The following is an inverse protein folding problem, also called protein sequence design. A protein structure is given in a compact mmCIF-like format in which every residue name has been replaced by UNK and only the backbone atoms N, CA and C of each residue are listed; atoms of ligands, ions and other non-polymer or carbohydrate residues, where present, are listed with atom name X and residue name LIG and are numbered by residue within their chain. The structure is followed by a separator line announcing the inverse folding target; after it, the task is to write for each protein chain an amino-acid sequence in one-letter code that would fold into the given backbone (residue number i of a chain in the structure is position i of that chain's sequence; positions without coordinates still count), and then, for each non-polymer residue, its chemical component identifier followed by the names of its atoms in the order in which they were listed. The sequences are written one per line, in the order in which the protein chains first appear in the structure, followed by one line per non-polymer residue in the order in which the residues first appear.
data_IF_421669678105
#
_entry.id   IF_421669678105
#
_cell.length_a   1.000
_cell.length_b   1.000
_cell.length_c   1.000
_cell.angle_alpha   90.00
_cell.angle_beta   90.00
_cell.angle_gamma   90.00
#
_symmetry.space_group_name_H-M   'P 1'
#
loop_
_entity.id
_entity.type
_entity.pdbx_description
1 polymer ?
#
# COMPACT_ATOMS: atom_id res chain seq x y z
N UNK A 1 -10.26 -15.38 -8.60
CA UNK A 1 -10.29 -14.37 -8.27
C UNK A 1 -9.92 -14.14 -6.39
N UNK A 2 -8.74 -13.36 -5.92
CA UNK A 2 -8.56 -13.11 -4.65
C UNK A 2 -9.66 -12.24 -3.57
N UNK A 3 -10.38 -12.79 -2.72
CA UNK A 3 -11.29 -11.95 -1.95
C UNK A 3 -10.57 -11.55 -0.87
N UNK A 4 -10.75 -10.71 -0.37
CA UNK A 4 -10.62 -9.65 0.99
C UNK A 4 -11.45 -10.15 2.07
N UNK A 5 -10.85 -10.80 3.27
CA UNK A 5 -11.67 -11.76 3.89
C UNK A 5 -12.08 -10.81 5.13
N UNK A 6 -13.51 -11.05 5.43
CA UNK A 6 -14.04 -10.09 6.29
C UNK A 6 -12.95 -10.25 8.38
N UNK A 7 -12.62 -8.79 8.64
CA UNK A 7 -11.60 -8.88 9.89
C UNK A 7 -12.67 -7.98 10.86
N UNK A 8 -12.18 -8.24 12.13
CA UNK A 8 -12.52 -6.99 13.23
C UNK A 8 -12.16 -5.66 12.63
N UNK A 9 -12.58 -4.49 13.21
CA UNK A 9 -12.27 -3.16 13.06
C UNK A 9 -10.83 -2.87 13.45
N UNK A 10 -9.83 -2.12 12.79
CA UNK A 10 -8.63 -1.77 13.61
C UNK A 10 -8.82 -0.54 14.00
N UNK A 11 -8.45 -0.35 15.57
CA UNK A 11 -7.39 0.95 15.87
C UNK A 11 -6.54 1.34 15.48
N UNK A 12 -6.16 1.97 14.08
CA UNK A 12 -5.02 1.96 13.36
C UNK A 12 -4.11 2.75 13.94
N UNK A 13 -4.44 3.58 15.05
CA UNK A 13 -3.86 4.50 15.65
C UNK A 13 -2.46 3.65 17.15
N UNK A 14 -3.26 2.72 17.46
CA UNK A 14 -2.95 1.91 18.39
C UNK A 14 -2.54 0.72 18.39
N UNK A 15 -2.75 0.36 17.28
CA UNK A 15 -2.57 -1.63 17.08
C UNK A 15 -1.33 -1.75 17.28
N UNK A 16 -0.44 -2.47 17.52
CA UNK A 16 0.49 -3.20 17.22
C UNK A 16 0.76 -3.94 15.86
N UNK A 17 2.15 -3.87 15.44
CA UNK A 17 2.48 -5.00 14.41
C UNK A 17 1.78 -6.18 14.17
N UNK A 18 2.11 -7.03 15.57
CA UNK A 18 1.88 -8.10 15.64
C UNK A 18 -0.07 -8.38 15.61
N UNK A 19 -0.50 -7.33 16.34
CA UNK A 19 -2.05 -7.75 16.71
C UNK A 19 -2.63 -7.30 14.52
N UNK A 20 -1.86 -6.13 13.98
CA UNK A 20 -2.24 -6.35 12.82
C UNK A 20 -1.98 -7.27 11.64
N UNK A 21 -1.15 -8.12 11.86
CA UNK A 21 -0.83 -9.19 11.22
C UNK A 21 -1.53 -10.42 11.57
N UNK A 22 -2.07 -10.49 13.05
CA UNK A 22 -2.87 -11.67 13.43
C UNK A 22 -4.45 -11.27 12.19
N UNK A 23 -5.13 -10.17 12.21
CA UNK A 23 -5.98 -9.63 11.73
C UNK A 23 -5.95 -10.46 9.95
N UNK A 24 -4.91 -10.63 9.31
CA UNK A 24 -4.83 -10.56 8.48
C UNK A 24 -4.21 -12.35 7.89
N UNK A 25 -4.32 -13.12 9.22
CA UNK A 25 -3.94 -14.59 8.87
C UNK A 25 -4.52 -15.03 8.21
N UNK A 26 -5.87 -14.79 7.96
CA UNK A 26 -7.16 -15.75 7.02
C UNK A 26 -7.19 -15.42 5.51
N UNK A 27 -5.95 -13.88 5.11
CA UNK A 27 -5.81 -13.32 3.75
C UNK A 27 -5.23 -13.67 3.02
N UNK A 28 -4.80 -14.51 1.83
CA UNK A 28 -4.35 -14.95 1.19
C UNK A 28 -3.11 -13.53 0.41
N UNK A 29 -1.87 -14.23 0.58
CA UNK A 29 -0.82 -13.00 -0.04
C UNK A 29 -0.70 -13.09 -1.22
N UNK A 30 -0.70 -11.95 -1.75
CA UNK A 30 -0.32 -11.21 -3.02
C UNK A 30 1.00 -10.92 -3.03
N UNK A 31 2.38 -12.21 -4.01
CA UNK A 31 3.01 -11.48 -4.07
C UNK A 31 3.27 -10.63 -5.24
N UNK A 32 3.98 -9.95 -4.79
CA UNK A 32 4.90 -8.45 -5.52
C UNK A 32 5.54 -9.25 -6.59
N UNK A 33 5.76 -8.99 -7.78
CA UNK A 33 6.76 -9.39 -8.47
C UNK A 33 7.02 -8.21 -9.71
N UNK A 34 8.17 -8.49 -10.33
CA UNK A 34 8.38 -7.99 -11.21
C UNK A 34 8.27 -8.17 -12.89
N UNK A 35 7.03 -8.28 -13.21
CA UNK A 35 6.22 -8.99 -13.99
C UNK A 35 5.96 -8.77 -15.38
N UNK A 36 7.01 -7.53 -15.84
CA UNK A 36 7.72 -7.07 -16.69
C UNK A 36 9.05 -7.88 -17.08
N UNK A 37 9.63 -8.76 -16.63
CA UNK A 37 10.53 -9.77 -16.74
C UNK A 37 10.43 -10.71 -16.75
N UNK A 38 11.22 -11.72 -17.75
CA UNK A 38 10.97 -12.99 -17.74
C UNK A 38 11.39 -13.66 -16.14
N UNK A 39 12.29 -12.85 -15.76
CA UNK A 39 13.12 -13.16 -14.00
C UNK A 39 13.33 -12.01 -13.44
N UNK A 40 13.33 -11.90 -12.15
CA UNK A 40 13.88 -10.86 -11.71
C UNK A 40 14.92 -10.64 -11.27
N UNK A 41 15.44 -9.17 -11.78
CA UNK A 41 16.71 -8.70 -11.20
C UNK A 41 17.24 -9.10 -10.31
N UNK A 42 19.19 -9.35 -10.64
CA UNK A 42 19.78 -9.62 -9.09
C UNK A 42 19.43 -8.87 -8.26
N UNK A 43 19.40 -9.06 -6.92
CA UNK A 43 18.96 -7.90 -5.71
C UNK A 43 17.91 -8.11 -5.13
N UNK A 44 16.81 -8.24 -6.16
CA UNK A 44 14.92 -7.76 -6.34
C UNK A 44 14.92 -8.56 -4.64
N UNK A 45 14.51 -7.47 -3.84
CA UNK A 45 13.86 -7.74 -2.45
C UNK A 45 12.19 -8.77 -2.25
N UNK A 46 12.03 -9.98 -1.83
CA UNK A 46 10.90 -10.19 -1.78
C UNK A 46 9.58 -9.06 -0.97
N UNK A 47 8.47 -9.32 -1.89
CA UNK A 47 7.37 -8.10 -1.37
C UNK A 47 6.32 -8.66 -1.33
N UNK A 48 5.00 -8.92 -0.47
CA UNK A 48 3.72 -9.08 -0.76
C UNK A 48 2.85 -8.61 0.07
N UNK A 49 1.34 -8.19 -0.44
CA UNK A 49 0.63 -7.57 0.48
C UNK A 49 -0.54 -8.50 0.83
N UNK A 50 -1.51 -8.29 1.73
CA UNK A 50 -2.61 -8.88 1.89
C UNK A 50 -3.75 -7.98 2.36
N UNK A 51 -5.20 -8.66 1.89
CA UNK A 51 -6.17 -7.41 1.66
C UNK A 51 -7.21 -7.98 2.80
N UNK A 52 -8.29 -7.22 3.60
CA UNK A 52 -9.17 -7.34 4.47
C UNK A 52 -9.90 -6.69 4.47
N UNK A 53 -11.16 -6.73 5.12
CA UNK A 53 -12.30 -5.85 4.83
C UNK A 53 -13.21 -5.76 6.60
N UNK A 54 -13.10 -4.67 7.13
CA UNK A 54 -14.11 -4.47 8.42
C UNK A 54 -15.48 -4.44 8.19
N UNK A 55 -16.09 -4.30 7.04
CA UNK A 55 -17.67 -4.07 6.21
C UNK A 55 -17.48 -2.51 6.51
N UNK A 56 -16.64 -1.89 6.26
CA UNK A 56 -16.46 -0.30 5.92
C UNK A 56 -15.22 0.38 5.10
N UNK A 57 -14.39 -0.44 5.58
CA UNK A 57 -13.02 0.09 5.11
C UNK A 57 -12.54 -1.24 4.01
N UNK A 58 -11.49 -0.86 2.72
CA UNK A 58 -10.63 -1.76 2.84
C UNK A 58 -9.53 -1.72 3.26
N UNK A 59 -9.12 -2.52 4.15
CA UNK A 59 -7.86 -2.60 4.26
C UNK A 59 -6.77 -3.26 3.88
N UNK A 60 -5.72 -3.04 3.43
CA UNK A 60 -4.24 -3.56 2.53
C UNK A 60 -3.03 -3.20 3.51
N UNK A 61 -2.57 -4.67 3.98
CA UNK A 61 -1.22 -4.65 4.23
C UNK A 61 -0.07 -4.98 3.37
N UNK A 62 1.02 -4.57 3.55
CA UNK A 62 1.65 -4.42 2.77
C UNK A 62 3.24 -5.03 3.68
N UNK A 63 3.86 -6.14 3.35
CA UNK A 63 5.28 -6.48 4.05
C UNK A 63 6.47 -6.81 3.06
N UNK A 64 7.18 -5.97 3.21
CA UNK A 64 8.15 -5.18 1.77
C UNK A 64 9.80 -5.36 2.83
N UNK A 65 10.22 -6.72 1.84
CA UNK A 65 11.65 -6.77 2.17
C UNK A 65 12.62 -5.67 2.42
N UNK A 66 13.31 -4.72 2.91
CA UNK A 66 14.50 -3.76 2.56
C UNK A 66 14.98 -3.39 3.86
N UNK A 67 15.93 -3.32 3.68
CA UNK A 67 17.00 -3.31 5.23
C UNK A 67 17.39 -1.62 5.53
N UNK A 68 16.88 -0.76 4.53
CA UNK A 68 17.46 0.71 4.12
C UNK A 68 16.22 1.26 3.56
N UNK A 69 15.08 1.44 3.57
CA UNK A 69 13.54 2.26 3.37
C UNK A 69 14.12 3.36 3.38
N UNK A 70 14.01 4.58 2.20
CA UNK A 70 14.14 5.95 1.91
C UNK A 70 13.15 6.23 1.48
N UNK A 71 13.18 7.47 1.54
CA UNK A 71 12.09 8.64 0.97
C UNK A 71 12.67 10.08 1.09
N UNK A 72 12.48 11.03 0.22
CA UNK A 72 12.71 12.62 0.44
C UNK A 72 11.55 13.47 0.18
N UNK A 73 10.24 12.46 0.69
CA UNK A 73 8.91 12.77 0.85
C UNK A 73 8.62 13.41 2.23
N UNK A 74 8.39 14.97 2.30
CA UNK A 74 8.17 15.21 3.58
C UNK A 74 6.91 15.84 3.54
N UNK A 75 6.14 16.05 2.57
CA UNK A 75 4.68 16.46 2.86
C UNK A 75 3.30 15.62 1.87
N UNK A 76 2.02 16.32 1.52
CA UNK A 76 1.38 15.06 0.98
C UNK A 76 0.88 15.47 -0.50
N UNK A 77 1.01 14.26 -1.00
CA UNK A 77 0.46 14.52 -2.49
C UNK A 77 1.41 14.98 -3.11
N UNK A 78 2.73 14.79 -2.96
CA UNK A 78 4.14 15.19 -3.83
C UNK A 78 4.14 13.59 -4.72
N UNK A 79 5.28 13.51 -5.89
CA UNK A 79 5.06 12.44 -6.65
C UNK A 79 6.05 11.34 -5.88
N UNK A 80 5.66 10.75 -5.07
CA UNK A 80 6.26 9.88 -4.36
C UNK A 80 7.49 8.62 -4.71
N UNK A 81 6.83 8.72 -5.89
CA UNK A 81 7.71 7.54 -6.58
C UNK A 81 8.75 8.01 -7.35
N UNK A 82 9.04 9.46 -7.33
CA UNK A 82 10.63 10.05 -7.92
C UNK A 82 11.22 10.53 -6.71
N UNK A 83 10.58 10.20 -5.30
CA UNK A 83 11.33 10.50 -3.90
C UNK A 83 12.19 9.72 -2.97
N UNK A 84 12.18 8.23 -3.91
CA UNK A 84 12.65 6.92 -2.97
C UNK A 84 11.13 5.77 -3.10
N UNK A 85 11.52 5.11 -1.90
CA UNK A 85 10.52 3.46 -1.74
C UNK A 85 9.28 4.09 -1.57
N UNK A 86 8.34 3.62 -2.16
CA UNK A 86 6.74 3.75 -1.97
C UNK A 86 6.08 2.44 -2.04
N UNK A 87 4.87 2.43 -1.77
CA UNK A 87 3.90 1.29 -1.87
C UNK A 87 2.73 1.80 -2.09
N UNK A 88 1.80 1.41 -3.10
CA UNK A 88 1.31 1.70 -4.45
C UNK A 88 -0.18 0.74 -4.49
N UNK A 89 -1.07 1.09 -3.86
CA UNK A 89 -2.16 0.84 -3.92
C UNK A 89 -3.33 1.72 -5.39
N UNK A 90 -3.81 1.03 -6.27
CA UNK A 90 -4.29 0.90 -6.87
C UNK A 90 -5.85 0.51 -7.04
N UNK A 91 -6.67 1.03 -7.18
CA UNK A 91 -8.49 1.12 -7.08
C UNK A 91 -9.38 1.30 -7.97
N UNK A 92 -9.81 0.02 -8.75
CA UNK A 92 -10.74 0.71 -9.67
C UNK A 92 -12.19 0.01 -9.86
N UNK A 93 -13.46 0.91 -9.47
CA UNK A 93 -14.43 0.28 -9.23
C UNK A 93 -14.88 -0.38 -10.41
N UNK A 94 -15.69 -1.50 -10.54
CA UNK A 94 -16.02 -2.53 -10.69
C UNK A 94 -17.04 -1.69 -12.30
N UNK A 95 -16.36 -2.00 -13.91
CA UNK A 95 -17.30 -1.29 -14.70
C UNK A 95 -16.89 0.16 -15.24
N UNK A 96 -15.75 1.07 -14.41
CA UNK A 96 -15.62 2.19 -14.11
C UNK A 96 -13.89 2.26 -15.29
N UNK A 97 -13.89 3.37 -16.07
CA UNK A 97 -12.80 3.44 -16.60
C UNK A 97 -11.72 4.31 -15.51
N UNK A 98 -12.31 5.12 -14.66
CA UNK A 98 -11.78 6.19 -13.16
C UNK A 98 -10.82 4.87 -12.62
N UNK A 99 -9.95 5.20 -12.05
CA UNK A 99 -9.27 4.68 -10.98
C UNK A 99 -8.72 5.77 -9.60
N UNK A 100 -8.16 5.26 -9.05
CA UNK A 100 -7.53 5.87 -7.58
C UNK A 100 -6.06 5.15 -7.30
N UNK A 101 -5.43 6.31 -7.22
CA UNK A 101 -3.98 5.57 -6.50
C UNK A 101 -3.43 6.29 -5.09
N UNK A 102 -3.18 4.86 -4.27
CA UNK A 102 -2.80 5.82 -3.07
C UNK A 102 -1.33 4.94 -2.92
N UNK A 103 -0.36 6.10 -2.58
CA UNK A 103 0.55 5.85 -2.24
C UNK A 103 1.30 5.95 -0.59
N UNK A 104 2.24 5.67 0.07
CA UNK A 104 2.63 5.29 0.98
C UNK A 104 3.94 5.44 1.59
N UNK A 105 5.10 6.27 2.15
CA UNK A 105 5.99 6.23 1.99
C UNK A 105 6.89 5.34 3.22
N UNK A 106 7.90 5.10 3.42
CA UNK A 106 8.71 4.50 4.79
C UNK A 106 8.46 5.65 5.80
N UNK A 107 8.36 7.12 5.24
CA UNK A 107 8.30 8.15 6.12
C UNK A 107 6.18 8.03 6.43
N UNK A 108 5.66 7.20 6.42
CA UNK A 108 4.70 7.25 6.25
C UNK A 108 3.89 8.62 5.51
N UNK A 109 4.57 9.68 4.69
CA UNK A 109 3.89 10.30 3.96
C UNK A 109 2.43 10.03 3.25
N UNK A 110 1.97 10.68 2.57
CA UNK A 110 0.61 10.02 1.71
C UNK A 110 0.53 10.69 0.65
N UNK A 111 0.57 10.19 -1.01
CA UNK A 111 0.13 10.43 -1.81
C UNK A 111 -1.36 10.17 -2.40
N UNK A 112 -2.43 10.54 -3.06
CA UNK A 112 -3.58 10.17 -3.25
C UNK A 112 -4.11 10.73 -4.76
N UNK A 113 -4.60 10.23 -5.51
CA UNK A 113 -4.83 10.59 -6.61
C UNK A 113 -6.26 9.94 -7.50
N UNK A 114 -6.54 10.49 -8.48
CA UNK A 114 -8.15 10.39 -9.31
C UNK A 114 -7.62 10.70 -10.12
N UNK A 115 -7.38 9.71 -11.58
CA UNK A 115 -7.52 9.30 -12.85
C UNK A 115 -8.92 9.09 -13.49
N UNK A 116 -9.23 10.01 -14.40
CA UNK A 116 -10.56 9.62 -15.09
C UNK A 116 -10.94 8.55 -15.59
N UNK A 117 -9.47 8.45 -16.46
CA UNK A 117 -8.82 7.10 -17.18
C UNK A 117 -7.44 6.87 -16.91
N UNK A 118 -7.12 5.56 -17.46
CA UNK A 118 -5.83 5.51 -18.16
C UNK A 118 -5.04 6.66 -19.33
N UNK A 119 -4.07 7.01 -18.39
CA UNK A 119 -3.47 7.95 -19.45
C UNK A 119 -4.39 9.64 -19.33
N UNK A 120 -5.27 9.62 -18.53
CA UNK A 120 -5.71 11.09 -18.07
C UNK A 120 -4.31 11.68 -16.92
N UNK A 121 -4.46 13.39 -17.35
CA UNK A 121 -3.99 13.86 -16.32
C UNK A 121 -4.60 13.62 -14.27
N UNK A 122 -3.68 13.60 -13.94
CA UNK A 122 -3.64 13.23 -12.21
C UNK A 122 -4.45 14.04 -11.51
N UNK A 123 -5.09 13.79 -11.02
CA UNK A 123 -6.34 14.92 -9.94
C UNK A 123 -5.89 14.56 -8.72
N UNK A 124 -5.14 15.70 -7.45
CA UNK A 124 -4.89 15.24 -6.46
C UNK A 124 -7.03 14.88 -5.61
N UNK A 125 -6.29 14.12 -4.80
CA UNK A 125 -7.60 14.00 -3.57
C UNK A 125 -7.05 14.65 -2.32
N UNK A 126 -8.03 15.25 -1.56
CA UNK A 126 -7.50 16.01 -0.45
C UNK A 126 -7.03 15.04 0.59
N UNK A 127 -6.18 16.04 1.26
CA UNK A 127 -5.28 15.04 2.65
C UNK A 127 -5.82 14.00 3.17
N UNK A 128 -5.55 12.81 3.97
CA UNK A 128 -7.02 12.60 4.41
C UNK A 128 -7.67 11.52 4.11
N UNK A 129 -7.92 11.45 2.47
CA UNK A 129 -8.84 10.50 2.18
C UNK A 129 -9.12 9.30 2.31
N UNK A 130 -7.41 8.88 2.45
CA UNK A 130 -7.45 7.57 3.34
C UNK A 130 -6.32 7.62 4.88
N UNK A 131 -6.18 6.56 5.54
CA UNK A 131 -5.27 7.06 6.87
C UNK A 131 -4.53 5.44 6.58
N UNK A 132 -3.14 5.71 7.11
CA UNK A 132 -2.30 4.82 7.09
C UNK A 132 -1.59 4.61 8.28
N UNK A 133 -0.03 3.58 8.28
CA UNK A 133 0.30 3.52 9.53
C UNK A 133 1.60 2.60 9.05
N UNK A 134 3.27 2.81 9.39
CA UNK A 134 4.06 2.42 8.60
C UNK A 134 4.71 1.61 10.34
N UNK A 135 5.42 0.72 9.88
CA UNK A 135 6.45 0.00 11.07
C UNK A 135 7.77 -0.60 10.54
N UNK A 136 8.57 -0.05 11.06
CA UNK A 136 10.08 -0.25 10.57
C UNK A 136 10.47 -1.83 11.47
N UNK A 137 11.36 -2.69 10.96
CA UNK A 137 12.09 -3.36 11.38
C UNK A 137 13.45 -3.75 10.88
N UNK A 138 14.65 -4.33 11.37
CA UNK A 138 16.00 -4.38 10.84
C UNK A 138 16.00 -4.89 9.29
N UNK A 139 14.86 -5.44 8.85
CA UNK A 139 14.86 -6.20 7.57
C UNK A 139 13.80 -5.42 6.21
N UNK A 140 12.75 -5.21 7.47
CA UNK A 140 11.78 -4.98 6.56
C UNK A 140 11.15 -3.60 6.85
N UNK A 141 9.99 -2.79 5.94
CA UNK A 141 9.34 -1.82 6.35
C UNK A 141 7.79 -2.12 5.93
N UNK A 142 6.62 -1.87 6.83
CA UNK A 142 5.27 -2.59 6.53
C UNK A 142 4.45 -1.07 6.64
N UNK A 143 3.41 -1.56 5.79
CA UNK A 143 2.28 -0.68 5.54
C UNK A 143 1.32 -0.83 5.40
N UNK A 144 0.22 -0.60 6.28
CA UNK A 144 -1.64 -0.64 6.37
C UNK A 144 -1.47 0.85 5.69
N UNK A 145 -3.01 0.43 5.35
CA UNK A 145 -3.53 1.69 4.11
C UNK A 145 -5.34 1.26 4.64
#
# INVERSE_FOLDING_TARGET
MKHAPRTAAIALQSATLPEIQALFANSDPLELRQHWLPSPEPGFQPARARTAHDGTNLLVLAELQDADPFTLSDGPNQKTWELGDVFEVFLQPAGSETYFEFHITPANTRCQFRFAKPGAPLEPLPDGTFASRVWKTKTHWHALA
#
